data_IF_648245058675
#
_entry.id   IF_648245058675
#
_cell.length_a   1.000
_cell.length_b   1.000
_cell.length_c   1.000
_cell.angle_alpha   90.00
_cell.angle_beta   90.00
_cell.angle_gamma   90.00
#
_symmetry.space_group_name_H-M   'P 1'
#
loop_
_entity.id
_entity.type
_entity.pdbx_description
1 polymer ?
#
# COMPACT_ATOMS: atom_id res chain seq x y z
N UNK A 1 -26.34 -41.69 -63.76
CA UNK A 1 -25.99 -42.28 -63.04
C UNK A 1 -24.17 -42.26 -62.80
N UNK A 2 -22.96 -41.97 -62.06
CA UNK A 2 -22.76 -42.42 -60.88
C UNK A 2 -22.61 -41.49 -59.73
N UNK A 3 -23.15 -41.20 -58.58
CA UNK A 3 -22.74 -40.25 -57.61
C UNK A 3 -21.23 -41.44 -57.28
N UNK A 4 -20.33 -40.50 -58.06
CA UNK A 4 -18.96 -40.82 -57.52
C UNK A 4 -18.36 -40.34 -55.84
N UNK A 5 -18.71 -41.38 -54.50
CA UNK A 5 -18.72 -41.09 -53.06
C UNK A 5 -17.36 -40.96 -53.26
N UNK A 6 -16.64 -39.66 -52.89
CA UNK A 6 -15.14 -39.35 -52.44
C UNK A 6 -14.71 -40.12 -51.41
N UNK A 7 -14.35 -41.09 -51.24
CA UNK A 7 -13.70 -41.73 -49.61
C UNK A 7 -13.27 -40.51 -49.30
N UNK A 8 -13.71 -40.75 -47.72
CA UNK A 8 -13.23 -39.56 -46.70
C UNK A 8 -11.54 -39.94 -46.13
N UNK A 9 -10.58 -38.65 -46.28
CA UNK A 9 -9.22 -38.66 -46.56
C UNK A 9 -8.86 -39.33 -45.36
N UNK A 10 -8.09 -39.91 -45.44
CA UNK A 10 -7.52 -40.65 -44.36
C UNK A 10 -7.05 -39.85 -43.08
N UNK A 11 -7.40 -40.02 -41.97
CA UNK A 11 -6.96 -39.23 -40.45
C UNK A 11 -5.61 -39.16 -40.33
N UNK A 12 -4.52 -38.27 -41.47
CA UNK A 12 -3.55 -38.29 -41.06
C UNK A 12 -3.59 -37.49 -39.54
N UNK A 13 -3.08 -38.61 -38.87
CA UNK A 13 -1.85 -38.59 -37.96
C UNK A 13 -2.17 -36.79 -36.64
N UNK A 14 -3.11 -36.68 -36.72
CA UNK A 14 -3.80 -35.86 -35.49
C UNK A 14 -2.77 -35.91 -34.02
N UNK A 15 -2.63 -37.08 -33.86
CA UNK A 15 -2.16 -37.37 -32.42
C UNK A 15 -1.39 -36.93 -32.03
N UNK A 16 -0.11 -36.15 -32.84
CA UNK A 16 0.89 -35.22 -32.06
C UNK A 16 0.49 -33.88 -31.88
N UNK A 17 -0.54 -33.36 -32.45
CA UNK A 17 -0.81 -31.93 -32.50
C UNK A 17 -1.97 -32.18 -30.95
N UNK A 18 -2.90 -32.83 -30.94
CA UNK A 18 -3.25 -32.96 -30.11
C UNK A 18 -2.83 -33.45 -28.39
N UNK A 19 -1.70 -33.97 -28.53
CA UNK A 19 -0.89 -34.55 -27.19
C UNK A 19 -0.29 -33.26 -26.75
N UNK A 20 0.52 -32.00 -27.72
CA UNK A 20 1.08 -30.91 -27.63
C UNK A 20 0.11 -30.16 -26.88
N UNK A 21 -1.08 -30.03 -27.18
CA UNK A 21 -2.21 -28.91 -27.00
C UNK A 21 -2.21 -29.58 -25.33
N UNK A 22 -2.83 -30.69 -25.30
CA UNK A 22 -2.97 -31.23 -23.99
C UNK A 22 -2.14 -31.11 -23.13
N UNK A 23 -0.58 -31.04 -23.57
CA UNK A 23 0.49 -30.94 -22.25
C UNK A 23 0.17 -29.78 -22.13
N UNK A 24 0.22 -28.44 -23.08
CA UNK A 24 0.21 -26.91 -22.95
C UNK A 24 -0.50 -26.50 -21.95
N UNK A 25 -1.73 -27.31 -21.78
CA UNK A 25 -3.02 -27.13 -21.57
C UNK A 25 -2.69 -27.73 -19.74
N UNK A 26 -2.08 -28.63 -19.65
CA UNK A 26 -1.74 -29.29 -18.35
C UNK A 26 -0.87 -28.17 -18.10
N UNK A 27 0.13 -28.00 -18.31
CA UNK A 27 1.06 -27.47 -18.03
C UNK A 27 0.17 -25.34 -17.18
N UNK A 28 -0.07 -24.82 -18.21
CA UNK A 28 -0.83 -23.79 -18.09
C UNK A 28 -1.81 -23.54 -16.72
N UNK A 29 -2.47 -25.04 -16.74
CA UNK A 29 -3.43 -25.38 -15.78
C UNK A 29 -2.84 -25.38 -14.24
N UNK A 30 -1.48 -26.16 -14.65
CA UNK A 30 -0.52 -26.66 -13.22
C UNK A 30 -0.33 -24.92 -12.62
N UNK A 31 0.37 -23.90 -13.88
CA UNK A 31 0.87 -22.43 -13.40
C UNK A 31 -0.42 -22.20 -13.19
N UNK A 32 -1.47 -21.82 -13.44
CA UNK A 32 -2.74 -21.08 -12.71
C UNK A 32 -2.79 -21.31 -11.15
N UNK A 33 -3.14 -22.64 -11.57
CA UNK A 33 -3.23 -23.50 -10.07
C UNK A 33 -2.10 -22.70 -8.98
N UNK A 34 -0.74 -23.22 -9.59
CA UNK A 34 0.16 -22.48 -8.44
C UNK A 34 0.19 -20.88 -8.31
N UNK A 35 0.33 -20.50 -9.00
CA UNK A 35 -0.09 -18.71 -8.93
C UNK A 35 -1.80 -18.66 -8.06
N UNK A 36 -2.23 -19.19 -7.98
CA UNK A 36 -3.24 -19.16 -6.73
C UNK A 36 -3.57 -19.76 -5.81
N UNK A 37 -2.66 -20.90 -5.49
CA UNK A 37 -2.59 -21.85 -4.32
C UNK A 37 -1.64 -21.48 -3.62
N UNK A 38 -0.33 -20.67 -4.46
CA UNK A 38 1.19 -21.04 -3.90
C UNK A 38 1.48 -19.37 -4.22
N UNK A 39 0.66 -18.08 -4.08
CA UNK A 39 1.41 -17.26 -4.11
C UNK A 39 2.62 -16.79 -3.55
N UNK A 40 3.61 -16.75 -4.57
CA UNK A 40 4.97 -16.33 -4.25
C UNK A 40 4.77 -14.51 -3.09
N UNK A 41 4.94 -14.81 -2.04
CA UNK A 41 5.46 -13.62 -1.53
C UNK A 41 5.90 -12.19 -2.00
N UNK A 42 5.12 -11.53 -2.75
CA UNK A 42 5.83 -10.61 -3.24
C UNK A 42 6.33 -9.75 -2.24
N UNK A 43 7.66 -10.00 -2.29
CA UNK A 43 8.38 -9.23 -1.23
C UNK A 43 8.04 -7.85 -1.22
N UNK A 44 7.11 -7.08 -1.16
CA UNK A 44 6.95 -5.70 -1.40
C UNK A 44 7.41 -5.09 -0.12
N UNK A 45 8.17 -4.01 -0.42
CA UNK A 45 9.20 -3.02 0.85
C UNK A 45 8.56 -3.04 1.86
N UNK A 46 6.85 -2.88 1.57
CA UNK A 46 6.06 -2.94 2.25
C UNK A 46 4.81 -3.42 3.53
N UNK A 47 4.97 -4.57 3.28
CA UNK A 47 4.75 -5.68 3.94
C UNK A 47 4.44 -4.85 5.59
N UNK A 48 3.44 -5.14 6.05
CA UNK A 48 3.56 -4.51 7.36
C UNK A 48 4.29 -4.97 8.52
N UNK A 49 5.27 -4.59 9.33
CA UNK A 49 6.47 -4.99 9.75
C UNK A 49 5.06 -5.93 10.97
N UNK A 50 4.92 -6.84 11.52
CA UNK A 50 5.06 -7.61 12.71
C UNK A 50 5.01 -6.92 13.53
N UNK A 51 3.28 -6.68 14.53
CA UNK A 51 2.85 -5.72 15.01
C UNK A 51 3.21 -4.04 15.02
N UNK A 52 3.05 -3.81 13.87
CA UNK A 52 3.06 -2.39 13.84
C UNK A 52 1.34 -2.19 13.13
N UNK A 53 0.70 -1.82 13.91
CA UNK A 53 -0.67 -1.46 14.27
C UNK A 53 -1.00 0.03 13.44
N UNK A 54 -0.24 1.08 13.02
CA UNK A 54 -0.66 2.28 12.36
C UNK A 54 0.00 2.25 10.90
N UNK A 55 -0.22 2.42 9.89
CA UNK A 55 0.61 3.15 8.45
C UNK A 55 0.20 4.20 8.21
N UNK A 56 1.28 4.40 7.24
CA UNK A 56 0.99 5.98 6.56
C UNK A 56 0.09 4.96 4.85
N UNK A 57 -0.61 5.69 4.29
CA UNK A 57 -1.34 5.17 2.82
C UNK A 57 -0.47 5.71 2.32
N UNK A 58 -0.07 4.64 0.97
CA UNK A 58 0.69 5.41 -0.31
C UNK A 58 0.28 6.19 -0.99
N UNK A 59 0.65 7.31 -1.84
CA UNK A 59 -0.21 8.10 -2.29
C UNK A 59 -1.27 8.79 -2.27
N UNK A 60 -1.01 8.96 -0.51
CA UNK A 60 -1.33 10.66 0.15
C UNK A 60 -1.33 11.72 -0.23
N UNK A 61 -1.96 12.49 -1.10
CA UNK A 61 -1.37 13.96 -1.25
C UNK A 61 -0.90 14.76 0.42
N UNK A 62 0.11 15.91 -0.04
CA UNK A 62 1.14 16.25 0.85
C UNK A 62 0.17 17.12 1.58
N UNK A 63 -1.48 17.78 1.15
CA UNK A 63 -2.40 18.44 2.00
C UNK A 63 -2.98 17.41 3.50
N UNK A 64 -3.07 16.64 2.16
CA UNK A 64 -4.13 15.95 3.69
C UNK A 64 -3.17 15.40 4.80
N UNK A 65 -1.92 15.12 4.33
CA UNK A 65 -0.18 14.34 5.37
C UNK A 65 -0.61 15.69 6.35
N UNK A 66 -0.20 16.87 5.81
CA UNK A 66 0.59 18.18 6.27
C UNK A 66 -1.05 18.69 7.20
N UNK A 67 -2.39 18.21 7.00
CA UNK A 67 -3.50 18.58 7.77
C UNK A 67 -3.52 18.21 8.78
N UNK A 68 -3.10 16.54 8.82
CA UNK A 68 -3.35 15.49 9.66
C UNK A 68 -2.39 15.75 10.43
N UNK A 69 -0.79 16.02 10.29
CA UNK A 69 -0.32 16.81 10.67
C UNK A 69 -0.57 17.44 11.79
N UNK A 70 -1.14 18.67 11.20
CA UNK A 70 -1.31 20.09 12.02
C UNK A 70 -2.74 19.99 12.72
N UNK A 71 -3.65 19.33 12.73
CA UNK A 71 -4.10 18.29 13.72
C UNK A 71 -3.99 17.45 14.84
N UNK A 72 -2.98 16.45 14.29
CA UNK A 72 -2.23 16.04 15.25
C UNK A 72 -1.70 16.43 16.70
N UNK A 73 -0.86 17.87 15.86
CA UNK A 73 0.14 18.74 16.95
C UNK A 73 -0.78 19.44 17.56
N UNK A 74 -2.07 19.93 16.80
CA UNK A 74 -2.73 20.42 17.85
C UNK A 74 -3.37 20.11 18.94
N UNK A 75 -4.13 18.42 18.67
CA UNK A 75 -4.36 17.68 19.73
C UNK A 75 -3.48 17.52 21.02
N UNK A 76 -2.21 17.40 20.38
CA UNK A 76 -1.02 17.21 21.09
C UNK A 76 -0.90 18.32 22.24
N UNK A 77 -0.38 19.38 21.54
CA UNK A 77 -0.72 20.76 22.34
C UNK A 77 -1.38 20.83 23.10
N UNK A 78 -2.94 20.46 23.04
CA UNK A 78 -4.02 20.76 24.14
C UNK A 78 -3.84 19.61 25.32
N UNK A 79 -3.23 18.41 25.00
CA UNK A 79 -2.95 17.46 25.77
C UNK A 79 -1.81 17.89 26.74
N UNK A 80 -0.82 18.60 26.57
CA UNK A 80 0.23 18.68 26.89
C UNK A 80 -0.22 19.93 27.79
N UNK A 81 -0.72 21.05 27.42
CA UNK A 81 -1.07 22.25 27.93
C UNK A 81 -2.01 21.97 29.59
N UNK A 82 -3.17 20.91 28.84
CA UNK A 82 -3.80 20.93 30.20
C UNK A 82 -3.03 20.23 31.27
N UNK A 83 -2.33 18.84 30.84
CA UNK A 83 -1.34 18.14 31.61
C UNK A 83 -0.26 19.14 32.64
N UNK A 84 0.03 20.66 31.85
CA UNK A 84 1.22 21.19 32.72
C UNK A 84 0.18 21.90 33.25
N UNK A 85 -1.15 22.51 34.03
CA UNK A 85 -1.77 22.81 34.70
C UNK A 85 -1.78 21.84 35.96
N UNK A 86 -1.94 20.61 36.09
CA UNK A 86 -1.96 19.58 36.84
C UNK A 86 -0.53 19.70 37.64
N UNK A 87 0.55 19.74 37.01
CA UNK A 87 1.68 19.33 37.20
C UNK A 87 2.34 20.72 38.25
N UNK A 88 3.58 20.14 38.94
CA UNK A 88 4.27 21.47 39.29
C UNK A 88 5.82 21.57 39.17
N UNK A 89 6.31 22.17 40.04
CA UNK A 89 8.07 22.14 39.90
C UNK A 89 8.63 21.94 38.43
N UNK A 90 9.85 21.02 38.61
CA UNK A 90 10.26 20.56 37.35
C UNK A 90 9.32 20.09 36.22
N UNK A 91 8.80 19.07 36.68
CA UNK A 91 7.81 18.66 36.43
C UNK A 91 6.78 19.37 34.82
N UNK A 92 6.50 20.36 35.52
CA UNK A 92 5.71 21.28 34.97
C UNK A 92 6.64 21.97 33.78
N UNK A 93 7.88 22.06 34.00
CA UNK A 93 9.06 22.79 32.82
C UNK A 93 9.21 21.43 31.65
N UNK A 94 8.92 20.32 32.42
CA UNK A 94 8.96 19.60 31.04
C UNK A 94 8.35 18.91 30.27
N UNK A 95 6.76 19.91 30.89
CA UNK A 95 5.79 19.34 30.24
C UNK A 95 5.63 20.76 29.27
N UNK A 96 6.23 21.92 29.93
CA UNK A 96 6.35 23.16 28.84
C UNK A 96 7.10 22.91 27.59
N UNK A 97 8.57 22.27 27.71
CA UNK A 97 9.67 21.81 27.34
C UNK A 97 9.09 21.09 25.82
N UNK A 98 8.28 20.22 26.43
CA UNK A 98 7.57 19.03 25.13
C UNK A 98 6.68 20.35 24.67
N UNK A 99 5.61 21.20 24.74
CA UNK A 99 4.62 21.89 24.38
C UNK A 99 5.79 23.25 23.68
N UNK A 100 6.80 23.35 24.41
CA UNK A 100 7.40 24.48 23.14
C UNK A 100 7.87 23.42 21.76
N UNK A 101 8.52 22.15 21.83
CA UNK A 101 9.08 21.41 20.98
C UNK A 101 7.61 20.87 19.52
N UNK A 102 6.53 20.81 20.43
CA UNK A 102 5.03 21.17 19.83
C UNK A 102 4.59 22.17 18.22
N UNK A 103 4.84 23.18 19.31
CA UNK A 103 5.29 24.41 18.68
C UNK A 103 6.06 24.67 17.08
N UNK A 104 7.32 24.72 17.90
CA UNK A 104 7.99 24.47 16.39
C UNK A 104 8.08 23.36 15.51
N UNK A 105 7.45 22.36 15.90
CA UNK A 105 7.20 21.55 14.99
C UNK A 105 5.40 22.17 14.20
N UNK A 106 4.70 22.97 14.56
CA UNK A 106 3.74 23.35 14.00
C UNK A 106 4.67 24.65 13.02
N UNK A 107 4.94 25.08 13.31
CA UNK A 107 5.75 25.98 12.16
C UNK A 107 6.56 25.52 11.22
N UNK A 108 6.94 24.39 11.49
CA UNK A 108 7.98 23.65 10.44
C UNK A 108 6.50 23.25 9.39
N UNK A 109 5.62 22.49 9.87
CA UNK A 109 4.51 21.83 8.88
C UNK A 109 3.97 23.04 7.89
N UNK A 110 3.43 23.98 8.89
CA UNK A 110 3.05 25.68 8.40
C UNK A 110 4.14 26.31 7.18
N UNK A 111 5.26 25.89 7.40
CA UNK A 111 6.47 26.70 6.70
C UNK A 111 6.28 25.64 5.24
N UNK A 112 6.13 24.58 5.33
CA UNK A 112 6.19 23.09 4.17
C UNK A 112 4.65 23.40 3.68
N UNK A 113 3.70 23.39 4.52
CA UNK A 113 2.27 24.24 3.85
C UNK A 113 2.48 25.08 2.67
N UNK A 114 3.36 26.37 3.61
CA UNK A 114 3.44 27.72 2.43
C UNK A 114 4.56 27.13 1.30
N UNK A 115 5.34 26.45 1.20
CA UNK A 115 5.76 26.08 0.01
C UNK A 115 5.41 25.28 -0.83
N UNK A 116 4.37 24.30 -0.67
CA UNK A 116 3.40 23.40 -1.68
C UNK A 116 2.03 24.17 -2.30
N UNK A 117 1.83 25.31 -0.86
CA UNK A 117 0.88 26.60 -2.17
C UNK A 117 1.68 27.40 -2.77
N UNK A 118 1.85 27.41 -4.39
CA UNK A 118 2.14 28.12 -4.97
C UNK A 118 1.73 29.32 -5.23
N UNK A 119 2.61 29.94 -4.80
CA UNK A 119 2.08 31.60 -4.58
C UNK A 119 2.06 32.06 -5.73
N UNK A 120 0.54 32.37 -6.22
CA UNK A 120 -0.13 32.64 -7.43
C UNK A 120 -0.01 34.35 -7.93
#
# INVERSE_FOLDING_TARGET
MYKITPNPPEADSTSTSAKSKAKQQDETTKRVLDHYLRPKPDKSKDDPKPGQLYAVVKGLDNECLLANLSETLASADAMVSDLAFDLEGSRRHVAQGIQQLIELSSLLANRVLDNVEPRQ
#
